data_IF_792339623194
#
_entry.id   IF_792339623194
#
_cell.length_a   1.000
_cell.length_b   1.000
_cell.length_c   1.000
_cell.angle_alpha   90.00
_cell.angle_beta   90.00
_cell.angle_gamma   90.00
#
_symmetry.space_group_name_H-M   'P 1'
#
loop_
_entity.id
_entity.type
_entity.pdbx_description
1 polymer ?
#
# COMPACT_ATOMS: atom_id res chain seq x y z
N UNK A 1 5.10 -1.83 -3.80
CA UNK A 1 4.47 0.12 -3.87
C UNK A 1 4.22 0.54 -5.26
N UNK A 2 3.17 0.86 -5.69
CA UNK A 2 3.03 1.38 -6.30
C UNK A 2 1.56 2.55 -6.21
N UNK A 3 2.13 3.79 -6.60
CA UNK A 3 1.38 5.08 -6.59
C UNK A 3 -0.01 5.19 -7.74
N UNK A 4 -0.99 5.02 -7.62
CA UNK A 4 -1.90 5.38 -8.40
C UNK A 4 -2.65 6.73 -8.49
N UNK A 5 -2.60 7.24 -9.36
CA UNK A 5 -3.84 8.76 -9.92
C UNK A 5 -5.11 8.64 -10.28
N UNK A 6 -5.95 8.24 -9.04
CA UNK A 6 -7.33 7.82 -9.15
C UNK A 6 -7.72 9.08 -9.82
N UNK A 7 -8.49 8.72 -11.40
CA UNK A 7 -8.90 9.70 -12.46
C UNK A 7 -10.76 9.56 -12.51
N UNK A 8 -10.86 10.82 -11.33
CA UNK A 8 -11.96 11.54 -11.85
C UNK A 8 -12.23 12.30 -12.74
N UNK A 9 -13.40 13.09 -13.37
CA UNK A 9 -13.62 13.85 -14.56
C UNK A 9 -13.32 15.67 -13.54
N UNK A 10 -12.67 16.24 -15.01
CA UNK A 10 -12.09 17.58 -14.85
C UNK A 10 -12.71 18.76 -14.09
N UNK A 11 -11.75 19.55 -13.28
CA UNK A 11 -12.45 20.34 -12.71
C UNK A 11 -12.75 20.63 -10.95
N UNK A 12 -12.63 20.57 -10.48
CA UNK A 12 -12.29 21.18 -9.37
C UNK A 12 -10.94 20.96 -8.26
N UNK A 13 -10.86 21.27 -7.42
CA UNK A 13 -9.30 21.45 -6.35
C UNK A 13 -9.43 19.90 -5.87
N UNK A 14 -7.71 19.78 -5.60
CA UNK A 14 -7.91 18.36 -4.71
C UNK A 14 -7.69 16.85 -5.45
N UNK A 15 -6.93 17.04 -6.22
CA UNK A 15 -6.07 15.57 -6.69
C UNK A 15 -4.89 14.80 -5.70
N UNK A 16 -5.56 14.25 -4.85
CA UNK A 16 -4.66 13.52 -3.93
C UNK A 16 -4.42 12.29 -4.83
N UNK A 17 -2.73 11.42 -4.42
CA UNK A 17 -1.85 10.41 -5.12
C UNK A 17 -2.36 9.65 -3.88
N UNK A 18 -2.73 8.41 -4.31
CA UNK A 18 -2.96 7.13 -3.47
C UNK A 18 -1.38 6.13 -3.84
N UNK A 19 -0.81 6.01 -2.87
CA UNK A 19 0.39 5.21 -2.57
C UNK A 19 0.02 4.12 -1.70
N UNK A 20 0.20 3.19 -2.19
CA UNK A 20 -0.30 1.58 -1.65
C UNK A 20 0.75 0.62 -1.60
N UNK A 21 1.25 -0.38 -0.77
CA UNK A 21 1.66 -1.65 -0.56
C UNK A 21 1.07 -2.65 -0.09
N UNK A 22 1.40 -3.76 -0.19
CA UNK A 22 0.96 -5.50 0.18
C UNK A 22 1.73 -6.08 0.67
N UNK A 23 2.23 -6.39 1.93
CA UNK A 23 3.10 -7.76 2.11
C UNK A 23 2.51 -8.94 1.32
N UNK A 24 4.02 -9.53 0.76
CA UNK A 24 3.60 -10.78 0.18
C UNK A 24 3.45 -11.79 0.49
N UNK A 25 3.71 -11.56 1.99
CA UNK A 25 3.21 -13.20 2.72
C UNK A 25 2.57 -13.19 3.37
N UNK A 26 1.90 -12.20 3.83
CA UNK A 26 0.58 -11.93 4.47
C UNK A 26 -0.91 -11.50 4.12
N UNK A 27 -0.40 -10.74 2.47
CA UNK A 27 -1.07 -9.68 2.08
C UNK A 27 -1.74 -8.90 2.32
N UNK A 28 -1.05 -8.47 4.12
CA UNK A 28 -1.61 -7.36 4.95
C UNK A 28 -1.45 -6.07 3.73
N UNK A 29 -2.26 -5.17 3.45
CA UNK A 29 -2.33 -3.99 2.64
C UNK A 29 -2.38 -2.66 3.48
N UNK A 30 -1.17 -1.85 2.72
CA UNK A 30 -1.34 -0.53 3.81
C UNK A 30 -1.56 0.51 2.27
N UNK A 31 -2.03 1.82 2.69
CA UNK A 31 -2.46 2.67 1.71
C UNK A 31 -2.66 3.97 2.50
N UNK A 32 -1.99 5.17 1.78
CA UNK A 32 -2.53 6.68 2.08
C UNK A 32 -2.09 7.47 1.25
N UNK A 33 -3.00 8.65 1.09
CA UNK A 33 -2.95 9.40 0.10
C UNK A 33 -2.13 10.75 0.64
N UNK A 34 -1.27 11.03 -0.48
CA UNK A 34 -0.91 12.42 -0.53
C UNK A 34 -0.67 13.34 -1.74
N UNK A 35 -0.51 14.64 -1.44
CA UNK A 35 -0.93 15.76 -2.10
C UNK A 35 -0.51 15.81 -3.92
N UNK A 36 0.76 14.88 -3.88
CA UNK A 36 1.79 14.87 -4.68
C UNK A 36 2.13 13.28 -5.04
N UNK A 37 2.96 13.22 -6.05
CA UNK A 37 3.49 11.93 -6.68
C UNK A 37 5.19 12.50 -6.31
N UNK A 38 5.86 13.51 -5.23
CA UNK A 38 6.49 13.39 -5.31
C UNK A 38 7.88 12.81 -4.41
N UNK A 39 9.32 12.99 -4.32
CA UNK A 39 10.00 12.06 -3.66
C UNK A 39 9.84 12.26 -2.22
N UNK A 40 9.28 13.67 -1.70
CA UNK A 40 9.00 13.87 -0.50
C UNK A 40 8.17 12.98 0.23
N UNK A 41 7.07 13.03 -0.90
CA UNK A 41 5.61 12.33 -0.23
C UNK A 41 5.82 10.31 -0.13
N UNK A 42 6.75 10.13 -1.24
CA UNK A 42 7.18 8.75 -1.33
C UNK A 42 7.93 8.52 0.37
N UNK A 43 8.69 9.13 0.49
CA UNK A 43 9.86 9.31 1.56
C UNK A 43 8.70 9.01 2.78
N UNK A 44 7.84 9.93 2.87
CA UNK A 44 6.91 10.25 3.72
C UNK A 44 6.02 9.06 4.08
N UNK A 45 5.86 8.21 2.76
CA UNK A 45 4.59 7.25 2.68
C UNK A 45 5.85 5.79 3.65
N UNK A 46 6.80 5.77 3.00
CA UNK A 46 7.86 5.13 3.41
C UNK A 46 7.94 5.03 5.34
N UNK A 47 7.96 5.74 5.59
CA UNK A 47 8.13 6.11 7.28
C UNK A 47 6.70 5.86 7.41
N UNK A 48 5.74 5.97 7.35
CA UNK A 48 4.66 5.32 7.77
C UNK A 48 4.52 4.09 7.41
N UNK A 49 4.67 3.42 6.29
CA UNK A 49 4.74 1.98 6.00
C UNK A 49 5.50 1.04 7.33
N UNK A 50 6.50 1.66 6.89
CA UNK A 50 7.80 1.12 8.07
C UNK A 50 7.35 0.87 9.32
N UNK A 51 6.58 2.22 9.81
CA UNK A 51 5.70 2.11 11.49
C UNK A 51 4.66 1.35 11.16
N UNK A 52 3.66 1.15 9.79
CA UNK A 52 2.55 0.00 10.00
C UNK A 52 3.08 -1.42 10.19
N UNK A 53 4.05 -1.32 9.44
CA UNK A 53 4.28 -2.79 9.36
C UNK A 53 5.04 -3.25 10.63
N UNK A 54 5.79 -2.37 11.41
CA UNK A 54 6.69 -2.37 12.65
C UNK A 54 5.26 -2.94 13.68
N UNK A 55 4.78 -2.33 13.93
CA UNK A 55 3.69 -2.42 14.80
C UNK A 55 2.57 -3.51 14.74
N UNK A 56 2.68 -4.38 13.33
CA UNK A 56 2.10 -6.10 13.35
C UNK A 56 3.34 -6.84 13.41
N UNK A 57 4.59 -6.18 13.92
CA UNK A 57 5.70 -7.62 14.25
C UNK A 57 6.58 -7.84 12.72
N UNK A 58 5.90 -7.02 11.75
CA UNK A 58 6.42 -7.37 10.55
C UNK A 58 7.95 -6.56 10.24
N UNK A 59 8.99 -7.23 9.66
CA UNK A 59 10.08 -6.33 9.68
C UNK A 59 10.33 -6.05 8.27
N UNK A 60 10.58 -5.03 7.85
CA UNK A 60 10.19 -4.67 6.31
C UNK A 60 11.98 -5.12 5.71
N UNK A 61 12.03 -6.60 5.24
CA UNK A 61 13.63 -6.58 4.19
C UNK A 61 13.86 -6.01 3.44
N UNK A 62 12.92 -5.61 2.62
CA UNK A 62 12.78 -5.54 0.76
C UNK A 62 11.55 -4.31 0.11
N UNK A 63 11.65 -3.55 -0.75
CA UNK A 63 10.15 -3.39 -1.57
C UNK A 63 10.40 -2.92 -2.41
N UNK A 64 9.81 -3.43 -3.00
CA UNK A 64 9.54 -3.93 -4.77
C UNK A 64 8.72 -2.27 -5.26
N UNK A 65 8.99 -1.35 -5.90
CA UNK A 65 8.20 -0.70 -7.03
C UNK A 65 8.40 -0.96 -7.66
N UNK A 66 7.34 0.27 -8.86
CA UNK A 66 7.32 0.45 -10.15
C UNK A 66 8.50 1.39 -10.99
N UNK A 67 8.59 1.91 -11.78
CA UNK A 67 9.47 2.44 -11.92
C UNK A 67 9.72 4.03 -12.89
N UNK A 68 8.16 4.36 -11.42
CA UNK A 68 7.96 5.90 -11.21
C UNK A 68 8.83 6.86 -10.83
N UNK A 69 9.71 8.05 -11.19
CA UNK A 69 10.45 8.84 -11.36
C UNK A 69 10.33 9.28 -9.33
N UNK A 70 9.24 8.47 -8.66
CA UNK A 70 9.55 9.21 -7.30
C UNK A 70 9.93 8.22 -6.07
N UNK A 71 10.38 7.00 -7.11
CA UNK A 71 10.96 5.84 -6.47
C UNK A 71 12.54 5.42 -6.91
N UNK A 72 13.17 6.26 -7.42
CA UNK A 72 14.72 6.06 -7.73
C UNK A 72 15.64 6.54 -6.89
N UNK A 73 16.48 7.37 -6.66
CA UNK A 73 17.92 8.03 -6.15
C UNK A 73 17.62 8.05 -4.84
N UNK A 74 16.56 8.89 -4.64
CA UNK A 74 16.14 9.39 -2.84
C UNK A 74 15.41 8.54 -2.13
N UNK A 75 14.35 7.75 -2.65
CA UNK A 75 13.90 6.89 -2.79
C UNK A 75 14.62 5.51 -1.75
N UNK A 76 15.82 5.26 -3.15
CA UNK A 76 16.76 3.82 -2.25
C UNK A 76 17.63 4.45 -1.03
N UNK A 77 18.27 5.74 -1.15
CA UNK A 77 19.10 6.31 -0.11
C UNK A 77 18.24 6.17 1.41
N UNK A 78 16.35 6.38 1.16
CA UNK A 78 15.66 6.72 2.33
C UNK A 78 15.09 4.75 2.60
N UNK A 79 15.10 3.98 1.75
CA UNK A 79 15.11 2.98 2.31
C UNK A 79 16.26 2.21 3.11
N UNK A 80 17.43 2.81 2.15
CA UNK A 80 18.87 1.94 2.66
C UNK A 80 19.23 2.49 4.71
N UNK A 81 18.89 4.29 4.64
CA UNK A 81 18.91 4.03 6.11
C UNK A 81 17.92 3.46 6.84
N UNK A 82 16.91 3.00 6.71
CA UNK A 82 16.28 1.61 7.24
C UNK A 82 16.53 0.39 6.91
N UNK A 83 17.96 0.23 6.25
CA UNK A 83 18.20 -1.16 6.32
C UNK A 83 17.30 -2.04 5.37
N UNK A 84 16.34 -1.50 4.75
CA UNK A 84 15.51 -1.79 3.97
C UNK A 84 16.28 -2.03 2.26
N UNK A 85 16.19 -3.27 1.73
CA UNK A 85 16.56 -3.15 0.26
C UNK A 85 15.42 -2.44 -0.97
N UNK A 86 15.76 -1.70 -1.45
CA UNK A 86 14.90 -1.08 -2.63
C UNK A 86 15.64 -2.12 -3.63
N UNK A 87 13.99 -2.36 -4.34
CA UNK A 87 14.59 -3.04 -5.80
C UNK A 87 13.34 -2.30 -6.91
N UNK A 88 13.25 -2.51 -7.57
CA UNK A 88 12.15 -1.66 -8.94
C UNK A 88 11.56 -3.26 -10.09
N UNK A 89 10.65 -3.39 -10.46
CA UNK A 89 10.01 -3.90 -11.32
C UNK A 89 11.55 -4.23 -12.65
N UNK A 90 11.61 -5.26 -13.07
CA UNK A 90 12.44 -5.34 -14.31
C UNK A 90 11.49 -5.01 -15.52
N UNK A 91 11.65 -4.12 -16.58
CA UNK A 91 10.54 -3.54 -17.72
C UNK A 91 10.17 -5.21 -18.12
N UNK A 92 8.61 -5.42 -18.93
CA UNK A 92 8.32 -6.26 -18.82
C UNK A 92 7.78 -7.77 -17.68
N UNK A 93 8.08 -7.21 -16.84
CA UNK A 93 7.89 -8.17 -16.04
C UNK A 93 6.47 -7.71 -14.65
N UNK A 94 5.28 -7.53 -15.33
CA UNK A 94 4.41 -7.00 -14.23
C UNK A 94 3.79 -8.12 -13.38
N UNK A 95 4.42 -9.18 -13.30
CA UNK A 95 3.79 -10.72 -12.06
C UNK A 95 3.62 -9.75 -10.59
N UNK A 96 4.98 -9.67 -10.25
CA UNK A 96 4.91 -8.88 -8.39
C UNK A 96 4.52 -7.28 -8.50
N UNK A 97 3.92 -6.94 -9.55
CA UNK A 97 2.96 -5.45 -8.93
C UNK A 97 1.34 -5.84 -9.23
N UNK A 98 0.93 -6.90 -10.14
CA UNK A 98 0.23 -7.66 -10.19
C UNK A 98 -0.67 -7.55 -8.74
N UNK A 99 -0.31 -7.95 -7.91
CA UNK A 99 -0.55 -8.07 -6.18
C UNK A 99 -1.22 -6.64 -5.67
N UNK A 100 -0.06 -5.72 -5.82
CA UNK A 100 -0.96 -4.28 -5.41
C UNK A 100 -1.43 -3.69 -6.13
N UNK A 101 -1.38 -3.85 -8.10
CA UNK A 101 -2.14 -3.55 -8.77
C UNK A 101 -3.85 -3.52 -8.24
N UNK A 102 -3.83 -5.05 -8.29
CA UNK A 102 -5.04 -5.80 -7.72
C UNK A 102 -5.82 -5.74 -6.27
N UNK A 103 -5.19 -4.95 -5.56
CA UNK A 103 -5.58 -4.72 -4.30
C UNK A 103 -5.46 -3.20 -4.56
N UNK A 104 -4.95 -2.09 -5.01
CA UNK A 104 -5.58 -0.76 -5.39
C UNK A 104 -6.82 -0.91 -6.52
N UNK A 105 -6.68 -1.87 -7.05
CA UNK A 105 -8.67 -1.48 -8.07
C UNK A 105 -9.39 -2.34 -6.97
N UNK A 106 -9.78 -3.10 -6.11
CA UNK A 106 -10.55 -3.66 -4.85
C UNK A 106 -10.53 -2.36 -4.29
N UNK A 107 -9.87 -1.99 -3.81
CA UNK A 107 -9.70 -0.50 -2.74
C UNK A 107 -10.21 0.52 -3.40
N UNK A 108 -10.02 0.72 -4.56
CA UNK A 108 -10.43 1.51 -5.58
C UNK A 108 -12.07 2.09 -5.72
N UNK A 109 -12.54 0.72 -5.92
CA UNK A 109 -13.87 0.67 -6.45
C UNK A 109 -14.58 0.26 -4.92
N UNK A 110 -14.09 -0.20 -3.68
CA UNK A 110 -14.90 -0.30 -2.71
C UNK A 110 -15.04 1.06 -1.45
N UNK A 111 -13.46 1.67 -2.10
CA UNK A 111 -13.70 3.00 -0.74
C UNK A 111 -13.54 4.12 -1.69
N UNK A 112 -13.03 4.67 -2.84
CA UNK A 112 -12.82 5.86 -3.80
C UNK A 112 -13.99 6.13 -4.13
N UNK A 113 -15.13 4.91 -4.51
CA UNK A 113 -16.24 5.18 -5.66
C UNK A 113 -17.63 4.74 -5.01
N UNK A 114 -17.21 4.33 -3.71
CA UNK A 114 -19.02 4.26 -2.60
C UNK A 114 -19.75 5.50 -2.48
N UNK A 115 -19.08 6.55 -1.88
CA UNK A 115 -19.58 7.84 -1.69
C UNK A 115 -18.82 9.29 -2.07
N UNK A 116 -19.37 10.45 -2.21
CA UNK A 116 -18.65 11.44 -2.19
C UNK A 116 -17.91 11.59 -1.12
N UNK A 117 -16.76 12.79 -0.58
CA UNK A 117 -16.29 13.10 0.58
C UNK A 117 -15.94 14.55 0.63
N UNK A 118 -16.50 15.04 1.55
CA UNK A 118 -16.44 16.56 1.88
C UNK A 118 -15.21 17.71 1.92
N UNK A 119 -14.48 16.51 2.49
CA UNK A 119 -12.91 16.99 2.94
C UNK A 119 -11.81 16.02 3.10
N UNK A 120 -10.40 16.10 2.34
CA UNK A 120 -9.42 15.02 1.98
C UNK A 120 -9.07 14.58 3.78
N UNK A 121 -9.30 15.31 4.84
CA UNK A 121 -9.26 14.31 6.07
C UNK A 121 -9.95 12.98 6.25
N UNK A 122 -11.09 13.32 5.78
CA UNK A 122 -12.49 12.42 6.12
C UNK A 122 -12.14 11.32 4.95
N UNK A 123 -11.70 11.65 4.12
CA UNK A 123 -11.35 10.61 3.05
C UNK A 123 -10.04 9.75 2.89
N UNK A 124 -8.88 10.74 4.04
CA UNK A 124 -7.91 9.85 4.78
C UNK A 124 -8.30 8.99 6.03
N UNK A 125 -9.45 9.18 6.70
CA UNK A 125 -10.14 8.65 7.96
C UNK A 125 -10.80 7.34 7.60
N UNK A 126 -11.59 7.35 6.77
CA UNK A 126 -12.38 6.61 5.88
C UNK A 126 -11.59 5.22 5.03
N UNK A 127 -10.52 5.86 4.30
CA UNK A 127 -9.46 5.00 3.52
C UNK A 127 -9.00 4.17 4.97
N UNK A 128 -8.31 4.65 6.29
CA UNK A 128 -7.73 3.95 7.48
C UNK A 128 -9.12 2.74 7.90
N UNK A 129 -9.96 3.15 8.48
CA UNK A 129 -11.26 2.32 8.82
C UNK A 129 -11.36 1.14 7.37
N UNK A 130 -11.63 1.67 6.27
CA UNK A 130 -11.64 0.82 5.31
C UNK A 130 -10.33 -0.50 5.12
N UNK A 131 -9.49 0.02 5.24
CA UNK A 131 -7.47 -0.37 5.33
C UNK A 131 -8.07 -1.76 6.38
N UNK A 132 -7.92 -1.44 7.79
CA UNK A 132 -8.35 -2.03 8.79
C UNK A 132 -9.44 -3.18 8.87
N UNK A 133 -10.64 -2.61 8.35
CA UNK A 133 -11.30 -3.59 7.90
C UNK A 133 -11.07 -4.61 6.93
N UNK A 134 -10.66 -4.34 5.72
CA UNK A 134 -10.83 -5.50 4.67
C UNK A 134 -9.16 -6.27 5.14
N UNK A 135 -8.11 -5.89 6.14
CA UNK A 135 -7.26 -6.67 6.28
C UNK A 135 -7.60 -7.59 7.67
N UNK A 136 -8.68 -7.24 8.26
CA UNK A 136 -9.08 -8.09 9.37
C UNK A 136 -10.12 -9.24 8.96
N UNK A 137 -11.11 -8.78 7.74
CA UNK A 137 -12.09 -9.20 7.30
C UNK A 137 -12.36 -9.98 6.19
N UNK A 138 -11.51 -9.64 5.18
CA UNK A 138 -11.09 -10.28 3.90
C UNK A 138 -10.82 -11.01 4.07
N UNK A 139 -10.73 -12.89 3.41
CA UNK A 139 -10.44 -13.83 3.67
C UNK A 139 -9.76 -13.76 2.03
N UNK A 140 -8.74 -14.35 1.96
CA UNK A 140 -7.61 -14.32 0.00
C UNK A 140 -7.30 -15.51 0.19
N UNK A 141 -7.45 -16.01 -1.34
CA UNK A 141 -7.55 -17.54 -1.64
C UNK A 141 -5.94 -18.10 -2.05
N UNK A 142 -5.29 -17.15 -1.80
CA UNK A 142 -3.60 -17.21 -1.89
C UNK A 142 -3.19 -17.62 -0.53
N UNK A 143 -4.30 -17.15 0.77
CA UNK A 143 -3.67 -17.68 2.45
C UNK A 143 -4.50 -18.59 2.37
N UNK A 144 -5.05 -19.48 1.18
CA UNK A 144 -6.24 -20.54 1.87
C UNK A 144 -7.32 -19.99 3.04
N UNK A 145 -7.80 -19.13 2.22
CA UNK A 145 -8.83 -18.55 2.92
C UNK A 145 -8.72 -18.09 4.30
N UNK A 146 -7.30 -17.44 5.13
CA UNK A 146 -7.42 -17.06 5.92
C UNK A 146 -7.12 -15.17 5.44
N UNK A 147 -7.64 -14.21 6.92
CA UNK A 147 -7.52 -12.92 6.09
C UNK A 147 -6.09 -12.71 6.55
N UNK A 148 -5.42 -10.87 5.99
CA UNK A 148 -4.32 -11.09 5.93
C UNK A 148 -4.07 -10.56 7.96
N UNK A 149 -4.46 -10.10 8.55
CA UNK A 149 -4.36 -10.09 9.94
C UNK A 149 -4.13 -11.63 10.50
N UNK A 150 -5.06 -12.75 10.12
CA UNK A 150 -5.02 -14.08 10.56
C UNK A 150 -4.10 -14.89 10.26
N UNK A 151 -3.01 -14.17 8.81
CA UNK A 151 -2.11 -15.17 8.43
C UNK A 151 -0.69 -14.07 9.14
N UNK A 152 -0.79 -12.87 9.40
CA UNK A 152 -0.19 -12.31 10.30
C UNK A 152 0.65 -12.89 11.95
N UNK A 153 -0.59 -13.22 12.24
CA UNK A 153 -0.07 -14.00 13.96
C UNK A 153 -0.02 -15.03 13.70
N UNK A 154 -0.20 -15.73 12.33
CA UNK A 154 0.25 -17.50 12.18
C UNK A 154 1.19 -17.08 11.43
N UNK A 155 2.52 -16.33 11.45
CA UNK A 155 3.68 -16.62 10.32
C UNK A 155 4.53 -17.52 10.98
N UNK A 156 4.35 -17.92 12.21
CA UNK A 156 5.37 -19.34 12.90
C UNK A 156 4.80 -20.23 12.31
N UNK A 157 3.33 -20.24 12.36
CA UNK A 157 2.98 -21.81 11.31
C UNK A 157 2.35 -22.90 12.77
N UNK A 158 1.87 -22.24 13.77
CA UNK A 158 1.52 -22.65 15.03
C UNK A 158 -0.02 -22.87 14.50
N UNK A 159 -0.61 -23.73 14.13
CA UNK A 159 -1.70 -24.45 13.85
C UNK A 159 -1.33 -25.75 15.47
N UNK A 160 -1.90 -25.21 16.33
CA UNK A 160 -2.79 -26.62 16.82
C UNK A 160 -4.05 -27.24 16.25
#
# INVERSE_FOLDING_TARGET
VHGDRSRQPRRAEGYGVLFAAVDDASRLGFARLYPDETAASARAFLRALASFYAAHGIAVERILTDNGSCFRRRWAEACERRGIRAKRTRPYRPQTNGEVERFLRTLLGEWAYVRSYAHEDERQAALASYLESSNRRRPHRALGGQTPLQRVNNLSGTNT
#
